data_IF_522242738670
#
_entry.id   IF_522242738670
#
_cell.length_a   1.000
_cell.length_b   1.000
_cell.length_c   1.000
_cell.angle_alpha   90.00
_cell.angle_beta   90.00
_cell.angle_gamma   90.00
#
_symmetry.space_group_name_H-M   'P 1'
#
loop_
_entity.id
_entity.type
_entity.pdbx_description
1 polymer ?
#
# COMPACT_ATOMS: atom_id res chain seq x y z
N UNK A 1 48.53 36.63 42.27
CA UNK A 1 48.00 35.69 41.25
C UNK A 1 46.47 35.60 41.13
N UNK A 2 45.79 36.12 40.51
CA UNK A 2 44.73 36.41 39.76
C UNK A 2 43.56 34.64 39.24
N UNK A 3 42.99 34.28 39.73
CA UNK A 3 42.35 33.01 39.14
C UNK A 3 41.05 33.51 39.26
N UNK A 4 40.41 33.60 38.55
CA UNK A 4 38.94 34.37 38.44
C UNK A 4 37.97 33.42 38.23
N UNK A 5 37.09 33.50 39.54
CA UNK A 5 35.81 33.05 39.20
C UNK A 5 34.79 33.53 37.73
N UNK A 6 34.84 32.52 36.79
CA UNK A 6 33.45 32.97 35.70
C UNK A 6 33.25 31.26 36.00
N UNK A 7 32.02 31.16 36.02
CA UNK A 7 30.55 30.51 35.30
C UNK A 7 29.58 31.66 35.35
N UNK A 8 29.30 32.14 34.42
CA UNK A 8 27.81 31.20 33.80
C UNK A 8 27.60 30.90 32.34
N UNK A 9 27.13 30.07 31.87
CA UNK A 9 26.37 29.95 30.49
C UNK A 9 26.94 29.66 29.74
N UNK A 10 26.83 28.29 29.93
CA UNK A 10 27.24 27.06 28.49
C UNK A 10 26.03 26.46 28.41
N UNK A 11 25.09 26.68 28.85
CA UNK A 11 23.90 25.19 28.34
C UNK A 11 23.79 25.53 26.81
N UNK A 12 24.57 24.44 26.32
CA UNK A 12 25.07 24.13 25.05
C UNK A 12 23.89 23.83 24.47
N UNK A 13 23.15 24.48 24.15
CA UNK A 13 21.84 24.39 22.78
C UNK A 13 22.18 23.61 21.92
N UNK A 14 22.69 22.68 21.98
CA UNK A 14 22.62 22.14 20.74
C UNK A 14 22.10 20.86 20.20
N UNK A 15 20.15 21.80 19.96
CA UNK A 15 19.29 21.18 19.67
C UNK A 15 19.23 21.08 17.94
N UNK A 16 20.14 20.49 17.82
CA UNK A 16 20.91 20.29 16.34
C UNK A 16 20.89 19.18 16.40
N UNK A 17 20.34 18.42 15.40
CA UNK A 17 19.53 18.26 14.43
C UNK A 17 17.90 17.26 14.77
N UNK A 18 17.13 17.90 15.03
CA UNK A 18 15.61 17.47 14.95
C UNK A 18 15.87 16.99 13.27
N UNK A 19 15.55 15.69 12.93
CA UNK A 19 15.76 14.86 11.47
C UNK A 19 14.05 15.15 11.16
N UNK A 20 14.12 16.34 10.34
CA UNK A 20 12.65 16.90 10.28
C UNK A 20 11.64 17.09 9.00
N UNK A 21 12.42 16.31 8.43
CA UNK A 21 11.40 15.64 7.37
C UNK A 21 10.88 14.57 7.01
N UNK A 22 10.14 14.29 8.10
CA UNK A 22 8.77 12.97 8.04
C UNK A 22 7.62 13.92 8.20
N UNK A 23 7.28 15.05 8.94
CA UNK A 23 5.80 15.69 8.75
C UNK A 23 5.21 15.94 7.97
N UNK A 24 6.12 16.02 6.90
CA UNK A 24 5.49 17.18 5.59
C UNK A 24 5.09 16.00 4.44
N UNK A 25 6.15 14.38 4.93
CA UNK A 25 5.68 13.44 4.12
C UNK A 25 4.74 12.33 4.61
N UNK A 26 4.19 12.68 5.96
CA UNK A 26 2.99 12.48 6.54
C UNK A 26 2.07 12.96 6.46
N UNK A 27 1.62 14.46 5.90
CA UNK A 27 0.85 15.41 5.70
C UNK A 27 0.45 15.19 4.24
N UNK A 28 1.56 14.75 3.38
CA UNK A 28 1.25 14.62 2.03
C UNK A 28 0.27 13.08 1.94
N UNK A 29 0.73 12.28 2.29
CA UNK A 29 0.77 10.92 2.03
C UNK A 29 -0.75 10.95 2.62
N UNK A 30 -1.33 11.20 4.10
CA UNK A 30 -2.51 11.46 4.18
C UNK A 30 -3.46 12.09 3.15
N UNK A 31 -3.29 13.74 2.66
CA UNK A 31 -3.59 14.37 1.46
C UNK A 31 -4.47 13.20 0.50
N UNK A 32 -2.94 12.25 0.33
CA UNK A 32 -3.11 11.53 -0.97
C UNK A 32 -4.78 10.60 -0.88
N UNK A 33 -4.08 10.05 0.29
CA UNK A 33 -5.37 9.33 0.96
C UNK A 33 -6.52 9.59 0.95
N UNK A 34 -6.87 10.49 1.32
CA UNK A 34 -7.62 11.23 1.43
C UNK A 34 -8.46 11.61 -0.10
N UNK A 35 -7.72 12.00 -0.87
CA UNK A 35 -8.06 12.35 -2.22
C UNK A 35 -8.39 10.91 -2.76
N UNK A 36 -7.46 9.92 -2.73
CA UNK A 36 -7.44 8.28 -3.36
C UNK A 36 -9.12 7.36 -2.77
N UNK A 37 -9.38 8.22 -1.63
CA UNK A 37 -10.65 7.96 -1.07
C UNK A 37 -11.94 8.41 -1.21
N UNK A 38 -12.14 9.60 -1.68
CA UNK A 38 -12.69 10.27 -2.39
C UNK A 38 -13.17 10.02 -3.86
N UNK A 39 -11.70 9.49 -4.36
CA UNK A 39 -11.88 9.40 -6.13
C UNK A 39 -12.54 7.67 -6.30
N UNK A 40 -12.17 6.72 -4.95
CA UNK A 40 -12.85 5.62 -4.74
C UNK A 40 -14.11 5.85 -4.40
N UNK A 41 -14.75 6.56 -3.40
CA UNK A 41 -16.40 7.50 -3.68
C UNK A 41 -17.09 7.55 -4.65
N UNK A 42 -16.23 8.29 -5.45
CA UNK A 42 -16.71 9.17 -6.70
C UNK A 42 -17.27 8.26 -8.02
N UNK A 43 -16.18 7.29 -7.64
CA UNK A 43 -16.40 5.91 -9.14
C UNK A 43 -17.34 4.98 -8.69
N UNK A 44 -17.62 5.01 -7.16
CA UNK A 44 -19.16 4.72 -6.55
C UNK A 44 -20.47 5.44 -7.26
N UNK A 45 -20.01 6.54 -7.00
CA UNK A 45 -21.62 7.58 -7.58
C UNK A 45 -21.31 7.36 -8.95
N UNK A 46 -20.58 7.25 -9.74
CA UNK A 46 -20.51 7.03 -11.62
C UNK A 46 -21.53 5.70 -11.38
N UNK A 47 -21.49 5.42 -10.83
CA UNK A 47 -22.62 4.08 -11.17
C UNK A 47 -22.11 2.72 -12.16
N UNK A 48 -20.70 2.82 -12.17
CA UNK A 48 -20.28 1.80 -13.46
C UNK A 48 -20.97 0.11 -12.63
N UNK A 49 -21.64 0.06 -13.79
CA UNK A 49 -22.06 -1.32 -13.41
C UNK A 49 -21.03 -2.54 -14.19
N UNK A 50 -21.62 -3.78 -13.66
CA UNK A 50 -20.49 -4.85 -14.34
C UNK A 50 -19.24 -4.95 -13.80
N UNK A 51 -18.45 -5.68 -14.23
CA UNK A 51 -16.69 -5.58 -14.18
C UNK A 51 -15.77 -4.61 -14.25
N UNK A 52 -16.74 -3.23 -14.50
CA UNK A 52 -15.18 -2.21 -14.29
C UNK A 52 -15.78 -1.68 -12.88
N UNK A 53 -16.98 -1.95 -12.12
CA UNK A 53 -17.10 -1.23 -10.77
C UNK A 53 -15.85 -2.49 -9.71
N UNK A 54 -15.87 -3.95 -10.30
CA UNK A 54 -14.86 -4.93 -9.37
C UNK A 54 -13.34 -4.61 -9.70
N UNK A 55 -13.15 -4.05 -11.53
CA UNK A 55 -11.55 -3.60 -11.24
C UNK A 55 -10.94 -2.39 -10.51
N UNK A 56 -11.94 -1.26 -10.51
CA UNK A 56 -11.77 -0.05 -9.91
C UNK A 56 -11.98 -0.13 -8.57
N UNK A 57 -12.82 -0.82 -7.81
CA UNK A 57 -12.80 -1.21 -5.97
C UNK A 57 -11.06 -1.48 -6.73
N UNK A 58 -10.57 -3.13 -6.89
CA UNK A 58 -9.76 -3.63 -6.63
C UNK A 58 -8.43 -2.72 -6.95
N UNK A 59 -8.27 -1.77 -7.81
CA UNK A 59 -7.34 -0.60 -7.98
C UNK A 59 -7.03 0.17 -6.71
N UNK A 60 -8.26 1.05 -6.15
CA UNK A 60 -8.00 1.60 -5.31
C UNK A 60 -7.61 1.43 -4.04
N UNK A 61 -7.77 -0.10 -3.66
CA UNK A 61 -7.77 -0.84 -2.68
C UNK A 61 -6.42 -1.33 -2.66
N UNK A 62 -5.97 -1.56 -3.69
CA UNK A 62 -4.30 -1.54 -4.07
C UNK A 62 -3.47 -0.36 -3.98
N UNK A 63 -3.77 0.65 -4.17
CA UNK A 63 -2.93 2.08 -4.50
C UNK A 63 -3.39 2.62 -2.99
N UNK A 64 -4.47 2.35 -2.25
CA UNK A 64 -4.25 3.17 -0.72
C UNK A 64 -3.43 1.95 -0.03
N UNK A 65 -3.49 0.85 -0.26
CA UNK A 65 -2.78 -0.32 0.30
C UNK A 65 -1.30 -0.04 0.21
N UNK A 66 -0.67 -0.17 -0.82
CA UNK A 66 0.35 0.35 -1.52
C UNK A 66 1.13 1.65 -0.43
N UNK A 67 -0.09 2.77 -0.95
CA UNK A 67 0.40 4.15 0.11
C UNK A 67 0.73 4.07 1.22
N UNK A 68 -0.20 2.91 1.95
CA UNK A 68 0.02 2.80 3.32
C UNK A 68 1.49 2.18 3.81
N UNK A 69 1.75 1.26 2.54
CA UNK A 69 3.01 0.16 3.48
C UNK A 69 4.34 1.56 2.81
N UNK A 70 4.17 1.43 1.91
CA UNK A 70 4.72 2.54 1.69
C UNK A 70 5.54 3.65 2.33
N UNK A 71 4.44 3.97 2.76
CA UNK A 71 4.01 5.51 4.45
C UNK A 71 4.75 5.16 5.56
N UNK A 72 3.40 4.27 5.97
CA UNK A 72 3.46 3.93 7.42
C UNK A 72 4.39 2.57 7.32
N UNK A 73 4.41 1.74 6.59
CA UNK A 73 5.58 0.70 6.86
C UNK A 73 7.13 1.00 6.47
N UNK A 74 6.76 2.58 5.63
CA UNK A 74 8.23 2.95 5.70
C UNK A 74 8.77 3.58 6.68
N UNK A 75 9.16 3.63 7.63
CA UNK A 75 10.24 3.90 8.53
C UNK A 75 11.71 3.36 7.80
N UNK A 76 12.45 3.57 7.59
CA UNK A 76 13.42 2.94 6.52
C UNK A 76 14.28 2.28 7.26
N UNK A 77 14.52 1.58 8.58
CA UNK A 77 15.42 1.22 9.13
C UNK A 77 14.83 -0.41 9.58
N UNK A 78 15.36 -1.14 8.88
CA UNK A 78 15.75 -2.78 9.40
C UNK A 78 14.77 -3.93 9.10
N UNK A 79 13.98 -3.98 8.63
CA UNK A 79 13.32 -5.63 8.37
C UNK A 79 12.54 -5.63 6.90
N UNK A 80 13.01 -5.94 5.83
CA UNK A 80 12.47 -6.45 4.46
C UNK A 80 12.06 -8.03 5.03
N UNK A 81 12.65 -8.84 5.85
CA UNK A 81 11.87 -9.78 6.09
C UNK A 81 10.43 -9.73 6.55
N UNK A 82 9.85 -8.01 7.15
CA UNK A 82 8.75 -8.23 7.74
C UNK A 82 7.61 -8.17 6.31
N UNK A 83 8.49 -7.28 5.51
CA UNK A 83 7.74 -6.83 4.33
C UNK A 83 7.29 -7.91 3.51
N UNK A 84 8.24 -9.19 3.03
CA UNK A 84 8.13 -10.23 2.48
C UNK A 84 7.16 -11.08 3.47
N UNK A 85 6.90 -10.84 4.69
CA UNK A 85 5.80 -11.54 5.52
C UNK A 85 4.35 -11.42 5.06
N UNK A 86 4.14 -10.07 4.93
CA UNK A 86 2.93 -9.46 4.83
C UNK A 86 2.83 -9.35 3.47
N UNK A 87 3.56 -9.16 2.59
CA UNK A 87 3.19 -9.03 0.71
C UNK A 87 3.14 -10.66 0.37
N UNK A 88 4.23 -11.51 1.08
CA UNK A 88 3.72 -12.89 0.37
C UNK A 88 2.75 -13.61 0.52
N UNK A 89 1.96 -13.47 1.46
CA UNK A 89 0.71 -14.26 2.02
C UNK A 89 -0.71 -13.47 0.80
N UNK A 90 -0.62 -12.87 0.40
CA UNK A 90 -1.92 -12.04 -0.47
C UNK A 90 -1.29 -12.14 -2.13
N UNK A 91 0.01 -12.27 -2.56
CA UNK A 91 0.63 -12.74 -3.77
C UNK A 91 0.38 -14.27 -4.03
N UNK A 92 0.52 -14.98 -2.87
CA UNK A 92 0.59 -16.39 -2.85
C UNK A 92 -0.96 -16.61 -3.07
N UNK A 93 -2.09 -16.16 -2.59
CA UNK A 93 -3.63 -16.24 -2.77
C UNK A 93 -3.95 -15.46 -4.01
N UNK A 94 -2.70 -14.70 -4.83
CA UNK A 94 -3.49 -14.46 -6.24
C UNK A 94 -3.01 -15.12 -7.40
N UNK A 95 -1.77 -15.66 -7.15
CA UNK A 95 -0.67 -17.12 -7.30
C UNK A 95 -2.61 -18.17 -7.57
N UNK A 96 -2.71 -18.76 -6.41
CA UNK A 96 -3.55 -19.58 -6.15
C UNK A 96 -5.08 -19.43 -7.04
N UNK A 97 -5.32 -18.38 -7.10
CA UNK A 97 -7.22 -17.90 -8.12
C UNK A 97 -6.46 -17.75 -9.05
N UNK A 98 -5.86 -17.01 -9.81
CA UNK A 98 -5.03 -17.42 -10.96
C UNK A 98 -4.84 -18.58 -11.77
N UNK A 99 -4.41 -19.59 -10.84
CA UNK A 99 -4.64 -21.08 -11.37
C UNK A 99 -5.80 -21.76 -11.02
N UNK A 100 -6.18 -21.04 -10.34
CA UNK A 100 -7.91 -21.89 -10.00
C UNK A 100 -9.06 -21.12 -11.26
N UNK A 101 -8.49 -20.30 -11.38
CA UNK A 101 -9.22 -19.66 -13.20
C UNK A 101 -9.18 -20.42 -14.23
N UNK A 102 -7.75 -20.68 -14.25
CA UNK A 102 -7.10 -21.13 -15.42
C UNK A 102 -7.51 -22.40 -15.64
N UNK A 103 -7.72 -23.26 -14.34
CA UNK A 103 -8.31 -25.35 -14.32
C UNK A 103 -9.90 -24.82 -14.82
N UNK A 104 -9.91 -23.85 -14.03
CA UNK A 104 -12.36 -23.79 -14.50
C UNK A 104 -11.94 -23.55 -15.70
N UNK A 105 -11.59 -23.17 -16.53
CA UNK A 105 -11.92 -22.24 -17.84
C UNK A 105 -11.41 -23.43 -18.92
N UNK A 106 -10.27 -24.32 -18.13
CA UNK A 106 -10.22 -25.98 -19.19
C UNK A 106 -11.00 -26.67 -18.64
N UNK A 107 -11.81 -27.03 -17.85
CA UNK A 107 -12.60 -27.72 -17.77
C UNK A 107 -13.92 -27.24 -18.15
N UNK A 108 -14.31 -26.06 -18.41
CA UNK A 108 -15.75 -25.55 -18.79
C UNK A 108 -15.05 -25.62 -20.79
N UNK A 109 -14.28 -25.82 -21.18
CA UNK A 109 -13.67 -25.29 -22.64
C UNK A 109 -13.96 -27.16 -22.68
N UNK A 110 -13.30 -28.23 -22.12
CA UNK A 110 -13.44 -29.52 -22.46
C UNK A 110 -15.19 -29.67 -22.36
N UNK A 111 -15.85 -29.46 -21.39
CA UNK A 111 -17.01 -29.96 -21.15
C UNK A 111 -18.06 -29.41 -22.25
N UNK A 112 -17.70 -28.22 -23.29
CA UNK A 112 -17.92 -27.68 -24.30
C UNK A 112 -17.45 -28.38 -25.13
N UNK A 113 -16.26 -28.52 -25.23
CA UNK A 113 -15.70 -29.86 -26.61
C UNK A 113 -16.82 -30.89 -27.07
N UNK A 114 -17.00 -32.10 -25.43
CA UNK A 114 -16.96 -33.13 -25.46
C UNK A 114 -18.83 -33.56 -25.81
N UNK A 115 -19.64 -32.19 -25.05
CA UNK A 115 -21.03 -31.74 -25.12
C UNK A 115 -21.40 -31.34 -25.73
N UNK A 116 -20.89 -30.20 -26.80
CA UNK A 116 -21.02 -29.33 -27.53
C UNK A 116 -21.16 -29.71 -29.26
N UNK A 117 -20.34 -31.12 -29.51
CA UNK A 117 -19.93 -31.75 -30.11
C UNK A 117 -20.85 -32.95 -30.84
N UNK A 118 -21.83 -33.06 -30.23
CA UNK A 118 -23.04 -34.38 -30.21
C UNK A 118 -23.95 -33.79 -31.07
N UNK A 119 -24.20 -33.07 -31.92
CA UNK A 119 -25.09 -33.00 -32.95
C UNK A 119 -24.01 -33.07 -34.39
#
# INVERSE_FOLDING_TARGET
>A
MAHAETHPAQHAAAHTEHQQHPIKLYLLVWGLLFVLSALSYLVDYFGLQGYLRWSLILIFMMLKAGLIVAVFMHMAWERLALIYAIILPPLLVLVFVALMVSESNYVLFTRLTFFGGGE
#
